data_IF_187340988305
#
_entry.id   IF_187340988305
#
_cell.length_a   1.000
_cell.length_b   1.000
_cell.length_c   1.000
_cell.angle_alpha   90.00
_cell.angle_beta   90.00
_cell.angle_gamma   90.00
#
_symmetry.space_group_name_H-M   'P 1'
#
loop_
_entity.id
_entity.type
_entity.pdbx_description
1 polymer ?
#
# COMPACT_ATOMS: atom_id res chain seq x y z
N UNK A 1 17.16 7.96 -10.19
CA UNK A 1 16.13 7.50 -9.87
C UNK A 1 14.47 8.23 -10.10
N UNK A 2 13.99 6.92 -10.37
CA UNK A 2 12.55 7.70 -11.13
C UNK A 2 11.36 7.74 -9.76
N UNK A 3 10.94 8.10 -9.97
CA UNK A 3 9.59 8.59 -8.64
C UNK A 3 8.91 7.44 -8.78
N UNK A 4 8.24 6.54 -7.34
CA UNK A 4 7.27 5.75 -7.39
C UNK A 4 6.10 6.48 -6.59
N UNK A 5 5.03 5.81 -7.39
CA UNK A 5 3.72 6.04 -6.93
C UNK A 5 3.37 5.00 -6.19
N UNK A 6 2.93 5.28 -4.53
CA UNK A 6 2.89 3.91 -4.31
C UNK A 6 0.82 4.14 -3.79
N UNK A 7 -0.55 3.66 -3.90
CA UNK A 7 -1.64 3.65 -4.06
C UNK A 7 -1.91 2.42 -3.24
N UNK A 8 -2.36 2.56 -1.84
CA UNK A 8 -2.57 1.32 -0.66
C UNK A 8 -4.16 1.98 -0.53
N UNK A 9 -4.37 1.03 -0.03
CA UNK A 9 -5.98 1.03 0.19
C UNK A 9 -6.22 -0.98 1.47
N UNK A 10 -6.75 -0.27 2.64
CA UNK A 10 -7.01 -1.20 3.68
C UNK A 10 -8.30 -1.32 4.41
N UNK A 11 -8.95 -2.39 4.81
CA UNK A 11 -9.88 -2.24 5.24
C UNK A 11 -10.22 -3.29 6.08
N UNK A 12 -11.07 -3.96 7.74
CA UNK A 12 -11.43 -4.72 7.95
C UNK A 12 -13.09 -4.64 8.41
N UNK A 13 -13.38 -5.52 8.67
CA UNK A 13 -14.96 -5.45 9.61
C UNK A 13 -14.66 -6.19 10.15
N UNK A 14 -15.85 -5.84 11.14
CA UNK A 14 -16.04 -5.86 12.49
C UNK A 14 -15.16 -5.01 13.47
N UNK A 15 -16.37 -5.19 14.77
CA UNK A 15 -15.18 -4.11 16.33
C UNK A 15 -15.25 -4.62 17.15
N UNK A 16 -13.91 -5.21 17.44
CA UNK A 16 -13.02 -4.14 17.90
C UNK A 16 -12.42 -5.28 16.11
N UNK A 17 -12.20 -6.34 15.95
CA UNK A 17 -11.39 -6.82 14.65
C UNK A 17 -12.51 -7.82 13.70
N UNK A 18 -12.10 -8.67 12.75
CA UNK A 18 -13.03 -9.06 11.78
C UNK A 18 -11.99 -9.17 10.45
N UNK A 19 -12.42 -9.88 9.59
CA UNK A 19 -11.89 -10.27 8.48
C UNK A 19 -11.77 -9.41 7.25
N UNK A 20 -10.33 -9.15 7.08
CA UNK A 20 -10.22 -8.13 6.51
C UNK A 20 -9.25 -8.29 5.61
N UNK A 21 -8.61 -7.01 4.75
CA UNK A 21 -7.32 -7.11 3.74
C UNK A 21 -6.78 -6.13 3.31
N UNK A 22 -5.75 -5.82 2.37
CA UNK A 22 -5.38 -4.73 2.04
C UNK A 22 -4.75 -5.23 0.74
N UNK A 23 -4.63 -4.17 0.03
CA UNK A 23 -3.88 -3.83 -1.46
C UNK A 23 -2.96 -2.38 -1.37
N UNK A 24 -1.97 -2.98 -2.41
CA UNK A 24 -1.55 -1.94 -2.71
C UNK A 24 -0.87 -2.29 -4.36
N UNK A 25 -0.93 -0.55 -4.95
CA UNK A 25 -0.43 -0.38 -6.09
C UNK A 25 0.54 0.23 -5.88
N UNK A 26 1.57 0.02 -6.91
CA UNK A 26 3.09 0.48 -7.28
C UNK A 26 2.84 1.36 -8.81
N UNK A 27 3.17 2.22 -9.08
CA UNK A 27 3.83 2.47 -10.14
C UNK A 27 4.58 3.50 -10.45
N UNK A 28 5.73 2.95 -12.09
CA UNK A 28 6.91 4.05 -11.62
C UNK A 28 7.53 3.96 -13.37
N UNK A 29 7.68 4.75 -13.46
CA UNK A 29 8.19 5.40 -14.88
C UNK A 29 9.78 4.72 -15.63
N UNK A 30 9.89 4.20 -15.83
CA UNK A 30 11.86 3.45 -16.21
C UNK A 30 12.49 5.00 -17.04
N UNK A 31 13.43 4.47 -17.60
CA UNK A 31 14.45 5.88 -17.85
C UNK A 31 13.68 5.53 -19.63
N UNK A 32 13.46 4.82 -20.25
CA UNK A 32 12.87 4.71 -21.63
C UNK A 32 11.56 4.97 -21.65
N UNK A 33 10.86 5.56 -20.49
CA UNK A 33 9.48 6.01 -20.63
C UNK A 33 7.92 5.46 -20.61
N UNK A 34 8.59 4.19 -20.26
CA UNK A 34 7.78 2.80 -20.20
C UNK A 34 7.05 2.61 -18.40
N UNK A 35 5.03 2.63 -18.25
CA UNK A 35 5.29 3.12 -17.31
C UNK A 35 5.27 1.23 -16.83
N UNK A 36 5.16 1.02 -15.46
CA UNK A 36 5.12 -0.06 -15.13
C UNK A 36 4.22 -0.21 -13.69
N UNK A 37 3.68 -1.21 -13.27
CA UNK A 37 3.03 -1.55 -12.19
C UNK A 37 2.77 -2.67 -11.72
N UNK A 38 3.01 -3.18 -10.46
CA UNK A 38 2.95 -3.87 -9.59
C UNK A 38 2.01 -3.64 -9.01
N UNK A 39 0.90 -4.99 -8.84
CA UNK A 39 0.14 -5.32 -7.39
C UNK A 39 0.56 -5.45 -6.60
N UNK A 40 -0.48 -5.70 -5.40
CA UNK A 40 -0.20 -6.27 -4.26
C UNK A 40 -1.23 -6.40 -3.25
N UNK A 41 -1.47 -7.67 -2.68
CA UNK A 41 -2.94 -8.14 -2.06
C UNK A 41 -2.68 -9.38 -1.16
N UNK A 42 -3.39 -8.80 0.21
CA UNK A 42 -3.34 -10.07 0.69
C UNK A 42 -4.81 -10.08 1.75
N UNK A 43 -5.16 -11.22 2.26
CA UNK A 43 -6.52 -11.92 3.29
C UNK A 43 -6.47 -11.87 4.75
N UNK A 44 -6.93 -11.42 5.59
CA UNK A 44 -6.96 -11.90 6.77
C UNK A 44 -8.12 -12.67 7.99
N UNK A 45 -8.30 -13.69 8.21
CA UNK A 45 -9.71 -13.73 8.56
C UNK A 45 -9.66 -12.86 9.88
N UNK A 46 -8.67 -12.14 10.18
CA UNK A 46 -8.75 -11.45 11.71
C UNK A 46 -7.94 -10.77 11.65
N UNK A 47 -8.58 -9.25 11.47
CA UNK A 47 -7.16 -8.48 11.82
C UNK A 47 -8.03 -7.05 11.95
N UNK A 48 -7.60 -5.62 12.29
CA UNK A 48 -8.34 -4.62 12.08
C UNK A 48 -7.74 -3.78 11.17
N UNK A 49 -8.71 -2.43 11.05
CA UNK A 49 -8.67 -1.55 9.65
C UNK A 49 -7.07 -0.84 9.53
N UNK A 50 -6.78 -0.27 10.89
CA UNK A 50 -5.44 0.40 11.48
C UNK A 50 -4.16 -0.67 10.69
N UNK A 51 -4.49 -2.32 11.26
CA UNK A 51 -3.72 -3.17 10.82
C UNK A 51 -3.54 -3.41 9.31
N UNK A 52 -4.60 -3.22 8.56
CA UNK A 52 -4.48 -3.40 7.04
C UNK A 52 -4.41 -2.13 6.58
N UNK A 53 -4.51 -1.09 6.75
CA UNK A 53 -3.64 0.68 6.20
C UNK A 53 -2.55 0.37 6.19
N UNK A 54 -1.89 0.27 7.48
CA UNK A 54 -0.43 0.22 7.52
C UNK A 54 0.33 -1.00 7.23
N UNK A 55 -0.24 -2.27 6.76
CA UNK A 55 0.28 -2.99 6.25
C UNK A 55 0.21 -3.08 4.15
N UNK A 56 -0.83 -2.49 4.36
CA UNK A 56 -0.90 -2.09 2.92
C UNK A 56 0.70 -1.33 2.16
N UNK A 57 0.48 -0.23 3.45
CA UNK A 57 2.13 0.56 2.92
C UNK A 57 3.49 -0.13 2.93
N UNK A 58 3.34 -0.62 4.63
CA UNK A 58 4.43 -1.49 4.34
C UNK A 58 4.77 -2.50 3.10
N UNK A 59 3.97 -2.92 2.85
CA UNK A 59 4.31 -4.27 1.68
C UNK A 59 4.46 -3.64 0.59
N UNK A 60 3.87 -2.37 0.45
CA UNK A 60 4.47 -1.58 -0.95
C UNK A 60 5.72 -1.08 -0.60
N UNK A 61 5.88 -0.43 0.40
CA UNK A 61 7.64 -0.25 0.45
C UNK A 61 8.53 -1.25 0.42
N UNK A 62 8.16 -2.40 0.95
CA UNK A 62 8.88 -3.74 0.81
C UNK A 62 9.39 -4.08 -0.32
N UNK A 63 8.33 -3.69 -1.27
CA UNK A 63 8.38 -4.01 -2.36
C UNK A 63 9.31 -3.39 -3.50
N UNK A 64 10.46 -2.66 -2.71
CA UNK A 64 10.98 -1.76 -3.72
C UNK A 64 12.11 -1.82 -3.08
N UNK A 65 13.34 -2.39 -4.06
CA UNK A 65 14.70 -3.20 -3.90
C UNK A 65 15.67 -2.23 -4.10
N UNK A 66 15.43 -0.64 -4.36
CA UNK A 66 16.63 0.22 -4.16
C UNK A 66 16.04 1.65 -3.82
N UNK A 67 16.79 2.23 -3.36
CA UNK A 67 16.60 3.54 -2.76
C UNK A 67 15.74 3.94 -3.78
N UNK A 68 14.26 4.79 -3.76
CA UNK A 68 13.65 5.84 -4.41
C UNK A 68 13.45 6.77 -4.23
N UNK A 69 12.28 8.10 -4.82
CA UNK A 69 11.62 9.05 -4.07
C UNK A 69 10.29 8.27 -4.24
N UNK A 70 9.36 8.17 -3.40
CA UNK A 70 8.14 7.61 -2.83
C UNK A 70 7.04 8.42 -2.75
N UNK A 71 6.17 8.58 -3.57
CA UNK A 71 4.51 9.25 -3.10
C UNK A 71 3.73 8.24 -2.71
N UNK A 72 3.06 8.65 -1.66
CA UNK A 72 2.32 7.53 -1.15
C UNK A 72 0.91 8.12 -1.26
N UNK A 73 -0.26 7.36 -1.54
CA UNK A 73 -1.21 7.93 -1.49
C UNK A 73 -2.63 6.65 -1.13
N UNK A 74 -3.11 7.29 0.33
CA UNK A 74 -3.87 6.24 0.96
C UNK A 74 -5.09 6.91 0.75
N UNK A 75 -6.41 6.21 1.00
CA UNK A 75 -7.82 6.60 1.85
C UNK A 75 -7.56 6.91 3.24
N UNK A 76 -6.67 6.05 3.81
CA UNK A 76 -6.54 5.84 5.64
C UNK A 76 -6.34 7.28 5.97
N UNK A 77 -6.99 7.43 6.83
CA UNK A 77 -6.64 8.61 7.40
C UNK A 77 -5.84 8.37 8.87
N UNK A 78 -5.71 7.25 9.04
CA UNK A 78 -4.45 6.65 9.92
C UNK A 78 -3.38 7.43 8.88
N UNK A 79 -2.62 7.10 7.72
CA UNK A 79 -1.87 7.25 7.71
C UNK A 79 -1.76 8.69 6.59
N UNK A 80 -2.68 9.70 6.69
CA UNK A 80 -2.62 11.13 6.42
C UNK A 80 -2.44 12.07 6.57
N UNK A 81 -3.64 11.77 8.23
CA UNK A 81 -4.01 12.67 9.36
C UNK A 81 -3.13 12.49 10.29
N UNK A 82 -2.05 11.52 10.53
CA UNK A 82 -1.49 11.26 11.62
C UNK A 82 -0.20 12.23 11.91
#
# INVERSE_FOLDING_TARGET
MGKVLLFTDGAARGNPDGPGGYGAVLQFTDSKGQLHEKTLSAGYVRTTNNRMELMAAIAGLEALNRPCEVELYSDSKYLTDA
#
